data_IF_146896733092
#
_entry.id   IF_146896733092
#
_cell.length_a   1.000
_cell.length_b   1.000
_cell.length_c   1.000
_cell.angle_alpha   90.00
_cell.angle_beta   90.00
_cell.angle_gamma   90.00
#
_symmetry.space_group_name_H-M   'P 1'
#
loop_
_entity.id
_entity.type
_entity.pdbx_description
1 polymer ?
#
# COMPACT_ATOMS: atom_id res chain seq x y z
N UNK A 1 -39.66 35.18 37.55
CA UNK A 1 -39.00 35.49 36.26
C UNK A 1 -37.53 35.31 36.52
N UNK A 2 -36.98 36.17 36.89
CA UNK A 2 -35.31 36.09 36.73
C UNK A 2 -34.88 34.33 36.90
N UNK A 3 -35.41 33.64 38.09
CA UNK A 3 -35.15 31.96 37.97
C UNK A 3 -35.32 31.35 36.43
N UNK A 4 -36.86 31.63 36.11
CA UNK A 4 -37.08 30.96 34.25
C UNK A 4 -35.92 31.42 33.38
N UNK A 5 -35.56 32.40 33.34
CA UNK A 5 -34.50 33.13 32.63
C UNK A 5 -33.35 32.14 32.71
N UNK A 6 -32.70 32.47 34.05
CA UNK A 6 -31.42 31.59 34.00
C UNK A 6 -31.62 30.29 33.84
N UNK A 7 -32.77 29.71 34.47
CA UNK A 7 -32.82 28.04 34.17
C UNK A 7 -33.08 27.73 32.55
N UNK A 8 -33.57 28.48 31.67
CA UNK A 8 -33.41 28.37 29.80
C UNK A 8 -31.82 28.89 30.06
N UNK A 9 -31.11 29.81 29.85
CA UNK A 9 -29.88 29.87 29.71
C UNK A 9 -28.91 28.88 30.18
N UNK A 10 -29.14 28.30 31.49
CA UNK A 10 -28.52 27.41 31.67
C UNK A 10 -28.71 26.29 30.59
N UNK A 11 -29.77 25.81 30.29
CA UNK A 11 -29.96 24.39 29.48
C UNK A 11 -29.50 24.56 28.28
N UNK A 12 -29.65 26.26 28.19
CA UNK A 12 -28.81 26.26 26.80
C UNK A 12 -27.42 26.38 26.56
N UNK A 13 -26.76 26.64 27.04
CA UNK A 13 -25.33 26.33 27.32
C UNK A 13 -24.54 25.47 27.54
N UNK A 14 -25.45 24.24 28.21
CA UNK A 14 -25.21 22.88 28.21
C UNK A 14 -25.53 22.01 27.07
N UNK A 15 -26.34 22.61 26.24
CA UNK A 15 -27.12 21.67 25.16
C UNK A 15 -25.73 22.50 24.17
N UNK A 16 -25.26 23.69 24.21
CA UNK A 16 -23.97 23.89 23.28
C UNK A 16 -23.00 23.15 24.19
N UNK A 17 -22.72 22.95 24.79
CA UNK A 17 -21.66 22.73 26.18
C UNK A 17 -21.58 21.08 25.16
N UNK A 18 -22.50 20.39 24.92
CA UNK A 18 -22.64 19.02 24.15
C UNK A 18 -22.42 18.58 23.16
N UNK A 19 -23.20 19.58 22.22
CA UNK A 19 -22.44 19.83 20.52
C UNK A 19 -21.04 20.28 20.49
N UNK A 20 -20.40 20.88 21.46
CA UNK A 20 -19.03 21.59 21.17
C UNK A 20 -18.24 20.03 21.64
N UNK A 21 -18.53 19.54 22.71
CA UNK A 21 -18.00 18.14 23.14
C UNK A 21 -18.36 17.14 21.58
N UNK A 22 -19.43 17.11 21.30
CA UNK A 22 -18.77 15.91 20.36
C UNK A 22 -18.25 16.48 18.39
N UNK A 23 -18.36 17.50 18.40
CA UNK A 23 -17.31 18.14 17.54
C UNK A 23 -16.46 18.22 17.24
N UNK A 24 -15.74 18.35 18.82
CA UNK A 24 -14.20 18.11 19.25
C UNK A 24 -13.79 16.71 18.85
N UNK A 25 -14.65 15.77 19.74
CA UNK A 25 -14.05 14.19 19.28
C UNK A 25 -14.69 14.04 18.02
N UNK A 26 -15.19 14.50 17.43
CA UNK A 26 -15.44 14.08 15.80
C UNK A 26 -14.19 14.21 15.08
N UNK A 27 -13.56 15.82 15.48
CA UNK A 27 -12.49 16.49 14.65
C UNK A 27 -11.37 15.83 15.21
N UNK A 28 -10.50 15.18 16.43
CA UNK A 28 -10.10 14.57 17.18
C UNK A 28 -10.14 13.00 16.49
N UNK A 29 -11.05 12.67 16.17
CA UNK A 29 -10.80 11.17 15.45
C UNK A 29 -10.90 10.81 14.13
N UNK A 30 -11.04 12.14 13.38
CA UNK A 30 -10.51 13.04 11.65
C UNK A 30 -9.02 12.95 11.96
N UNK A 31 -8.72 13.46 12.78
CA UNK A 31 -7.26 13.54 12.75
C UNK A 31 -6.24 12.16 12.81
N UNK A 32 -6.80 12.06 13.90
CA UNK A 32 -6.04 10.67 14.00
C UNK A 32 -6.29 9.83 13.13
N UNK A 33 -7.27 9.42 12.02
CA UNK A 33 -7.28 8.40 11.02
C UNK A 33 -6.17 9.12 9.87
N UNK A 34 -5.98 10.51 9.44
CA UNK A 34 -5.61 11.25 8.60
C UNK A 34 -3.80 10.84 8.94
N UNK A 35 -3.40 10.51 10.47
CA UNK A 35 -1.68 10.16 10.60
C UNK A 35 -1.79 8.42 10.22
N UNK A 36 -2.92 7.46 9.63
CA UNK A 36 -2.46 6.55 9.47
C UNK A 36 -1.74 6.12 7.60
N UNK A 37 -0.65 5.00 7.83
CA UNK A 37 0.02 4.76 6.66
C UNK A 37 -1.44 4.36 5.69
N UNK A 38 -0.75 4.73 4.36
CA UNK A 38 -1.77 3.50 3.23
C UNK A 38 -0.31 3.52 2.60
N UNK A 39 -0.10 1.82 2.86
CA UNK A 39 1.11 1.34 1.93
C UNK A 39 0.52 0.27 0.84
N UNK A 40 1.14 0.50 0.00
CA UNK A 40 0.55 0.13 -2.00
C UNK A 40 1.56 0.30 -2.64
N UNK A 41 1.23 -0.63 -3.97
CA UNK A 41 2.33 -0.53 -4.86
C UNK A 41 1.39 0.25 -6.65
N UNK A 42 2.06 0.97 -6.70
CA UNK A 42 1.77 1.50 -8.28
C UNK A 42 1.65 1.17 -9.35
N UNK A 43 1.16 1.32 -10.70
CA UNK A 43 0.90 0.50 -11.92
C UNK A 43 2.37 -0.06 -11.89
N UNK A 44 2.81 -1.22 -12.51
CA UNK A 44 3.86 -2.21 -12.22
C UNK A 44 3.56 -3.14 -14.15
N UNK A 45 4.75 -2.31 -15.26
CA UNK A 45 4.81 -2.97 -16.34
C UNK A 45 5.54 -4.11 -16.48
N UNK A 46 5.29 -5.22 -16.75
CA UNK A 46 5.99 -6.28 -17.25
C UNK A 46 6.33 -5.82 -18.91
N UNK A 47 7.56 -5.83 -19.48
CA UNK A 47 8.13 -6.26 -20.38
C UNK A 47 8.55 -7.68 -21.01
N UNK A 48 8.02 -8.39 -21.55
CA UNK A 48 8.36 -9.77 -22.14
C UNK A 48 9.02 -9.74 -23.68
N UNK A 49 10.60 -9.55 -23.59
CA UNK A 49 10.94 -9.31 -25.43
C UNK A 49 11.40 -10.53 -26.16
N UNK A 50 11.17 -10.83 -27.46
CA UNK A 50 11.63 -11.65 -28.58
C UNK A 50 12.43 -12.53 -27.62
N UNK A 51 13.46 -12.43 -26.67
CA UNK A 51 14.51 -13.47 -26.37
C UNK A 51 14.12 -13.84 -25.02
N UNK A 52 12.62 -13.62 -24.64
CA UNK A 52 11.95 -14.26 -23.46
C UNK A 52 12.62 -13.50 -22.24
N UNK A 53 13.32 -12.00 -22.27
CA UNK A 53 13.67 -11.43 -21.07
C UNK A 53 12.73 -10.47 -20.59
N UNK A 54 12.36 -10.79 -19.44
CA UNK A 54 11.24 -10.01 -18.61
C UNK A 54 11.99 -8.85 -17.78
N UNK A 55 11.49 -7.54 -18.37
CA UNK A 55 11.61 -6.07 -17.42
C UNK A 55 10.87 -5.81 -17.02
N UNK A 56 10.94 -5.37 -15.64
CA UNK A 56 9.98 -4.76 -14.73
C UNK A 56 10.06 -2.94 -14.69
N UNK A 57 8.89 -2.59 -14.91
CA UNK A 57 9.08 -0.92 -15.20
C UNK A 57 7.68 -0.54 -14.50
N UNK A 58 8.28 0.27 -13.62
CA UNK A 58 7.49 1.34 -12.43
C UNK A 58 7.44 2.68 -13.17
N UNK A 59 5.97 2.54 -13.74
CA UNK A 59 5.28 3.94 -14.08
C UNK A 59 5.37 5.45 -13.43
N UNK A 60 5.21 4.84 -12.17
CA UNK A 60 5.85 6.71 -11.10
C UNK A 60 7.14 6.99 -10.78
N UNK A 61 8.33 6.21 -11.90
CA UNK A 61 9.73 6.39 -11.78
C UNK A 61 10.11 7.29 -13.11
N UNK A 62 10.62 8.36 -12.55
CA UNK A 62 10.84 9.83 -13.78
C UNK A 62 12.37 8.69 -14.45
N UNK A 63 12.73 7.89 -14.02
CA UNK A 63 13.89 7.91 -14.52
C UNK A 63 14.19 6.37 -14.88
N UNK A 64 14.51 5.63 -15.81
CA UNK A 64 14.74 4.56 -16.83
C UNK A 64 15.45 4.03 -15.61
N UNK A 65 16.61 4.61 -14.81
CA UNK A 65 17.31 3.63 -13.71
C UNK A 65 16.90 2.40 -12.67
N UNK A 66 15.65 2.38 -12.65
CA UNK A 66 14.46 1.99 -11.71
C UNK A 66 14.06 0.98 -11.99
N UNK A 67 14.89 0.10 -13.01
CA UNK A 67 14.03 -1.05 -13.69
C UNK A 67 14.47 -2.34 -12.54
N UNK A 68 14.13 -3.33 -12.36
CA UNK A 68 13.83 -4.34 -11.66
C UNK A 68 13.22 -4.32 -10.04
N UNK A 69 12.85 -3.20 -9.94
CA UNK A 69 11.95 -2.67 -8.31
C UNK A 69 10.41 -2.84 -8.16
N UNK A 70 10.45 -2.90 -7.11
CA UNK A 70 8.85 -3.01 -6.44
C UNK A 70 9.01 -1.65 -6.06
N UNK A 71 8.46 -0.69 -6.11
CA UNK A 71 8.14 0.96 -5.58
C UNK A 71 6.95 0.52 -4.64
N UNK A 72 7.20 0.25 -3.41
CA UNK A 72 6.41 0.63 -2.69
C UNK A 72 6.06 1.81 -1.66
N UNK A 73 4.80 2.16 -1.82
CA UNK A 73 4.82 3.86 -1.64
C UNK A 73 3.97 3.78 -0.35
N UNK A 74 4.12 5.00 0.36
CA UNK A 74 3.33 4.97 1.30
C UNK A 74 2.03 6.67 1.24
N UNK A 75 1.11 6.19 0.89
CA UNK A 75 0.20 6.86 0.06
C UNK A 75 -0.42 8.05 1.22
N UNK A 76 -0.29 7.10 2.72
CA UNK A 76 -1.25 7.34 3.85
C UNK A 76 -0.64 8.81 4.38
N UNK A 77 -1.29 9.32 5.44
CA UNK A 77 -1.16 10.77 6.31
C UNK A 77 0.20 10.54 7.29
N UNK A 78 0.21 9.62 7.50
CA UNK A 78 1.39 8.93 8.57
C UNK A 78 2.49 8.15 8.23
N UNK A 79 3.85 8.33 9.32
CA UNK A 79 4.96 7.40 8.60
C UNK A 79 4.28 5.91 8.77
N UNK A 80 5.06 4.38 8.09
CA UNK A 80 5.08 3.34 8.81
C UNK A 80 6.13 3.03 9.05
N UNK A 81 6.59 2.64 10.39
CA UNK A 81 7.43 1.96 11.07
C UNK A 81 7.74 0.78 11.39
N UNK A 82 9.06 0.08 11.28
CA UNK A 82 9.20 -1.10 11.95
C UNK A 82 8.39 -2.18 10.64
N UNK A 83 8.78 -2.15 9.25
CA UNK A 83 8.37 -2.13 7.93
C UNK A 83 8.93 -3.80 7.73
N UNK A 84 8.62 -4.54 7.93
CA UNK A 84 8.70 -6.29 7.59
C UNK A 84 8.22 -6.67 6.14
N UNK A 85 8.63 -6.70 4.84
CA UNK A 85 7.81 -6.68 3.56
C UNK A 85 9.08 -8.63 3.32
N UNK A 86 7.81 -9.35 2.92
CA UNK A 86 8.16 -10.65 2.44
C UNK A 86 7.44 -10.91 1.42
N UNK A 87 8.37 -11.34 0.32
CA UNK A 87 7.35 -11.80 -0.79
C UNK A 87 7.35 -13.47 -0.56
N UNK A 88 6.54 -13.74 -0.97
CA UNK A 88 6.02 -15.19 -0.74
C UNK A 88 5.22 -15.88 -1.73
N UNK A 89 5.49 -16.93 -2.14
CA UNK A 89 5.60 -18.11 -3.07
C UNK A 89 4.62 -19.45 -2.95
N UNK A 90 3.48 -19.54 -3.56
CA UNK A 90 2.91 -21.00 -2.98
C UNK A 90 2.49 -20.92 -1.34
N UNK A 91 2.22 -19.56 -0.98
CA UNK A 91 1.35 -19.37 0.03
C UNK A 91 2.07 -19.33 1.07
N UNK A 92 3.23 -20.30 1.74
CA UNK A 92 4.09 -20.17 2.62
C UNK A 92 5.47 -20.34 2.40
N UNK A 93 5.66 -20.27 1.03
CA UNK A 93 7.47 -20.23 0.65
C UNK A 93 8.09 -18.83 0.79
N UNK A 94 8.66 -18.02 1.79
CA UNK A 94 9.21 -16.68 1.66
C UNK A 94 10.37 -16.83 0.91
N UNK A 95 10.18 -16.01 -0.03
CA UNK A 95 11.25 -15.99 -1.05
C UNK A 95 12.19 -14.91 -1.05
N UNK A 96 12.09 -14.09 -0.59
CA UNK A 96 12.55 -12.71 -0.21
C UNK A 96 12.00 -12.07 1.09
N UNK A 97 12.62 -11.54 2.13
CA UNK A 97 12.77 -10.54 3.25
C UNK A 97 13.31 -9.55 3.29
N UNK A 98 12.51 -8.51 3.13
CA UNK A 98 13.08 -6.95 4.24
C UNK A 98 12.85 -6.13 4.80
N UNK A 99 14.00 -5.45 5.76
CA UNK A 99 13.44 -4.66 6.83
C UNK A 99 13.77 -3.25 6.47
N UNK A 100 12.58 -2.52 6.67
CA UNK A 100 12.39 -1.04 6.52
C UNK A 100 12.29 -0.02 7.99
N UNK A 101 13.36 0.15 8.57
CA UNK A 101 13.07 1.09 9.32
C UNK A 101 11.65 2.12 10.02
N UNK A 102 12.22 2.88 8.44
CA UNK A 102 10.82 4.04 8.40
C UNK A 102 10.77 4.05 7.06
N UNK A 103 9.17 4.41 6.59
CA UNK A 103 8.74 4.84 5.32
C UNK A 103 8.07 5.68 5.28
N UNK A 104 8.34 7.50 5.25
CA UNK A 104 7.38 8.84 5.74
C UNK A 104 6.37 8.46 5.11
N UNK A 105 5.17 9.54 5.23
CA UNK A 105 4.08 9.74 4.34
C UNK A 105 4.58 10.32 3.23
N UNK A 106 3.99 9.96 2.22
CA UNK A 106 4.22 10.56 0.72
C UNK A 106 5.33 10.13 -0.28
N UNK A 107 6.09 9.24 0.92
CA UNK A 107 7.53 8.70 -0.26
C UNK A 107 6.86 7.46 -0.39
N UNK A 108 8.46 6.90 -1.13
CA UNK A 108 8.22 5.85 -1.67
C UNK A 108 9.41 4.75 -1.65
N UNK A 109 9.49 3.72 -0.99
CA UNK A 109 10.67 2.76 -1.10
C UNK A 109 11.17 2.15 -2.23
N UNK A 110 11.77 1.87 -2.93
CA UNK A 110 12.61 0.90 -3.95
C UNK A 110 12.92 -0.56 -3.59
N UNK A 111 12.14 -1.51 -3.83
CA UNK A 111 12.29 -2.87 -2.77
C UNK A 111 13.04 -3.74 -4.22
N UNK A 112 14.06 -4.13 -3.65
CA UNK A 112 15.05 -4.65 -4.84
C UNK A 112 14.27 -5.81 -4.75
N UNK A 113 14.68 -6.67 -5.96
CA UNK A 113 13.54 -8.28 -6.25
C UNK A 113 14.52 -9.01 -6.98
N UNK A 114 14.78 -10.40 -6.60
CA UNK A 114 15.50 -11.30 -6.63
C UNK A 114 15.26 -12.16 -7.61
N UNK A 115 16.22 -12.52 -7.88
CA UNK A 115 15.61 -13.63 -9.28
C UNK A 115 14.57 -14.58 -9.41
N UNK A 116 14.28 -15.29 -8.03
CA UNK A 116 13.10 -16.20 -7.91
C UNK A 116 11.68 -15.37 -8.10
N UNK A 117 11.65 -14.16 -7.95
CA UNK A 117 10.71 -13.18 -8.21
C UNK A 117 10.69 -13.45 -9.51
N UNK A 118 12.06 -12.93 -10.52
CA UNK A 118 11.41 -12.57 -11.93
C UNK A 118 11.10 -13.92 -12.53
N UNK A 119 11.68 -15.11 -11.91
CA UNK A 119 11.48 -16.85 -12.53
C UNK A 119 9.88 -17.05 -12.68
N UNK A 120 9.43 -16.80 -11.30
CA UNK A 120 8.07 -16.83 -11.05
C UNK A 120 7.08 -16.01 -12.20
N UNK A 121 7.44 -14.55 -11.83
CA UNK A 121 6.47 -13.65 -13.09
C UNK A 121 6.54 -13.93 -14.83
N UNK A 122 7.86 -14.54 -15.16
CA UNK A 122 8.07 -15.45 -15.74
C UNK A 122 7.33 -16.41 -16.74
N UNK A 123 7.41 -17.18 -15.77
CA UNK A 123 7.05 -19.00 -16.03
C UNK A 123 5.26 -18.16 -15.86
N UNK A 124 4.73 -17.52 -14.97
CA UNK A 124 3.21 -17.25 -15.00
C UNK A 124 3.25 -16.89 -16.45
N UNK A 125 3.77 -16.02 -17.10
CA UNK A 125 2.90 -15.25 -18.39
C UNK A 125 3.70 -16.06 -19.51
N UNK A 126 4.69 -17.35 -19.14
CA UNK A 126 5.10 -18.11 -20.49
C UNK A 126 3.32 -19.57 -20.07
N UNK A 127 2.93 -19.58 -19.35
CA UNK A 127 2.01 -20.41 -18.64
C UNK A 127 0.66 -19.81 -19.37
N UNK A 128 0.45 -18.79 -20.15
CA UNK A 128 -0.81 -18.11 -20.00
C UNK A 128 -1.54 -18.33 -19.10
N UNK A 129 -1.06 -17.51 -17.49
CA UNK A 129 -1.85 -17.56 -16.06
C UNK A 129 -2.05 -15.92 -16.33
N UNK A 130 -2.87 -16.26 -15.42
CA UNK A 130 -3.48 -14.25 -15.36
C UNK A 130 -3.19 -14.23 -13.46
N UNK A 131 -3.15 -15.21 -12.34
CA UNK A 131 -2.87 -15.59 -11.53
C UNK A 131 -1.54 -15.72 -10.95
N UNK A 132 -0.78 -14.88 -10.45
CA UNK A 132 0.54 -15.56 -10.27
C UNK A 132 0.20 -15.87 -8.11
N UNK A 133 1.28 -16.96 -8.39
CA UNK A 133 1.45 -17.45 -6.67
C UNK A 133 2.02 -16.58 -5.85
N UNK A 134 2.32 -15.34 -6.05
CA UNK A 134 3.38 -14.27 -5.71
C UNK A 134 2.10 -13.54 -4.82
N UNK A 135 2.58 -13.51 -3.71
CA UNK A 135 1.92 -12.84 -2.65
C UNK A 135 3.11 -11.82 -1.98
N UNK A 136 2.83 -11.13 -1.56
CA UNK A 136 3.19 -9.74 -0.61
C UNK A 136 2.74 -9.45 0.78
N UNK A 137 3.36 -10.03 2.03
CA UNK A 137 2.94 -9.48 3.40
C UNK A 137 3.87 -8.78 3.55
N UNK A 138 3.11 -7.56 4.16
CA UNK A 138 3.53 -6.14 4.40
C UNK A 138 3.21 -6.34 5.85
N UNK A 139 4.48 -6.09 7.54
CA UNK A 139 3.88 -5.80 8.76
C UNK A 139 4.22 -5.03 9.08
N UNK A 140 3.69 -3.60 9.78
CA UNK A 140 4.09 -2.68 10.23
C UNK A 140 3.70 -1.79 11.25
N UNK A 141 4.30 -0.85 11.75
CA UNK A 141 3.94 -0.37 12.90
C UNK A 141 3.40 1.11 12.60
N UNK A 142 2.57 1.95 13.29
CA UNK A 142 2.50 3.56 13.24
C UNK A 142 2.14 3.77 14.41
N UNK A 143 2.18 5.68 14.42
CA UNK A 143 2.22 6.31 15.63
C UNK A 143 0.37 6.25 16.46
N UNK A 144 -0.11 5.85 15.48
CA UNK A 144 -1.53 6.27 16.06
C UNK A 144 -1.83 4.78 16.70
N UNK A 145 -1.04 3.87 16.47
CA UNK A 145 -1.32 2.06 16.99
C UNK A 145 -0.15 1.66 17.81
N UNK A 146 0.28 1.08 18.81
CA UNK A 146 0.63 0.29 19.40
C UNK A 146 1.14 -1.47 18.62
N UNK A 147 -0.38 -1.38 17.64
CA UNK A 147 -0.31 -2.95 17.55
C UNK A 147 -0.45 -2.65 15.92
N UNK A 148 0.57 -4.08 15.32
CA UNK A 148 1.61 -4.47 14.70
C UNK A 148 -0.01 -4.32 13.21
N UNK A 149 0.57 -3.79 12.28
CA UNK A 149 -0.65 -4.06 10.79
C UNK A 149 0.02 -4.67 10.05
N UNK A 150 -0.63 -5.52 9.43
CA UNK A 150 -0.24 -6.65 8.32
C UNK A 150 -1.28 -6.56 7.55
N UNK A 151 -0.80 -6.61 6.17
CA UNK A 151 -1.42 -6.46 4.77
C UNK A 151 -0.77 -7.23 4.00
N UNK A 152 -1.63 -8.03 3.32
CA UNK A 152 -1.50 -9.11 2.54
C UNK A 152 -1.74 -9.01 0.99
N UNK A 153 -1.29 -8.59 -0.05
CA UNK A 153 -1.60 -8.50 -1.43
C UNK A 153 -1.17 -9.81 -2.35
N UNK A 154 -2.42 -10.05 -3.07
CA UNK A 154 -1.94 -11.13 -4.48
C UNK A 154 -1.44 -10.58 -5.45
N UNK A 155 -0.48 -11.17 -5.69
CA UNK A 155 0.20 -10.34 -7.48
C UNK A 155 -0.95 -11.13 -8.49
N UNK A 156 -1.62 -10.23 -9.52
CA UNK A 156 -2.54 -10.82 -10.23
C UNK A 156 -1.60 -10.09 -11.68
N UNK A 157 -1.76 -10.50 -12.71
CA UNK A 157 -1.07 -10.16 -14.19
C UNK A 157 -2.33 -10.19 -14.93
N UNK A 158 -2.51 -8.90 -15.86
CA UNK A 158 -3.43 -8.98 -16.72
C UNK A 158 -2.83 -8.46 -17.95
N UNK A 159 -3.20 -8.90 -19.45
CA UNK A 159 -2.36 -8.80 -20.41
C UNK A 159 -2.78 -7.36 -20.83
N UNK A 160 -1.73 -5.95 -20.65
CA UNK A 160 -2.00 -4.80 -21.26
C UNK A 160 -2.03 -4.18 -22.63
N UNK A 161 -1.23 -4.86 -23.39
CA UNK A 161 -1.08 -4.87 -24.61
C UNK A 161 -0.03 -5.51 -25.61
N UNK A 162 0.23 -5.44 -26.64
CA UNK A 162 1.28 -6.00 -27.65
C UNK A 162 1.72 -4.79 -28.73
N UNK A 163 2.62 -4.08 -28.22
CA UNK A 163 3.13 -3.58 -29.41
C UNK A 163 5.05 -3.51 -29.55
N UNK A 164 4.67 -3.09 -31.16
CA UNK A 164 6.63 -3.78 -31.73
C UNK A 164 6.75 -4.60 -31.15
N UNK A 165 6.41 -5.79 -31.01
CA UNK A 165 6.65 -7.35 -30.83
C UNK A 165 6.90 -7.91 -29.67
N UNK A 166 6.41 -6.60 -28.39
CA UNK A 166 6.53 -6.81 -26.94
C UNK A 166 5.70 -6.85 -26.37
N UNK A 167 5.66 -8.02 -25.61
CA UNK A 167 4.11 -8.29 -25.30
C UNK A 167 4.25 -7.19 -23.74
N UNK A 168 3.55 -6.68 -22.85
CA UNK A 168 2.96 -5.92 -22.10
C UNK A 168 2.07 -6.46 -21.07
N UNK A 169 2.27 -6.55 -20.15
CA UNK A 169 1.62 -6.93 -18.77
C UNK A 169 1.19 -6.05 -17.89
N UNK A 170 0.62 -5.82 -16.98
CA UNK A 170 0.51 -5.56 -15.67
C UNK A 170 0.51 -6.18 -14.48
N UNK A 171 0.97 -5.79 -14.10
CA UNK A 171 1.41 -6.34 -12.37
C UNK A 171 0.31 -5.61 -11.38
N UNK A 172 -1.01 -6.42 -10.74
CA UNK A 172 -1.31 -5.50 -9.46
C UNK A 172 -0.99 -6.52 -8.23
N UNK A 173 -1.24 -5.57 -7.04
CA UNK A 173 -0.92 -5.94 -6.05
C UNK A 173 -2.23 -6.32 -5.51
N UNK A 174 -3.61 -7.20 -5.56
CA UNK A 174 -4.71 -6.66 -4.78
C UNK A 174 -4.95 -7.48 -3.28
N UNK A 175 -5.81 -6.67 -2.72
CA UNK A 175 -5.80 -6.74 -0.92
C UNK A 175 -6.71 -8.35 -0.95
N UNK A 176 -6.20 -9.45 -0.07
CA UNK A 176 -7.26 -10.28 -0.30
C UNK A 176 -8.48 -10.64 0.52
#
# INVERSE_FOLDING_TARGET
>A
MINIISAIGSIGTFIMALFYFVSVSIQLYQMKISFIPALGFNQILLSLDKDNQLQMINTSSDSVEHQDYLKLFNLGGGAAKDIDIEIILNEDNVIQKKYVSILPSKEGYLLPINKDVFDELQSTIQNNGYESNLNIRINYYHNVSRKIKTIMLNGKLDRFNTYDEKELYELQFINK
#
